data_IF_268873899852
#
_entry.id   IF_268873899852
#
_cell.length_a   1.000
_cell.length_b   1.000
_cell.length_c   1.000
_cell.angle_alpha   90.00
_cell.angle_beta   90.00
_cell.angle_gamma   90.00
#
_symmetry.space_group_name_H-M   'P 1'
#
loop_
_entity.id
_entity.type
_entity.pdbx_description
1 polymer ?
#
# COMPACT_ATOMS: atom_id res chain seq x y z
N UNK A 1 0.22 6.72 35.71
CA UNK A 1 0.11 7.97 35.11
C UNK A 1 0.98 7.91 36.37
N UNK A 2 -0.14 9.08 37.41
CA UNK A 2 0.31 10.20 38.32
C UNK A 2 1.87 9.57 39.30
N UNK A 3 1.60 8.19 39.85
CA UNK A 3 3.19 7.65 40.43
C UNK A 3 4.62 7.78 39.15
N UNK A 4 4.30 7.56 38.14
CA UNK A 4 5.31 7.64 36.80
C UNK A 4 5.65 9.38 36.53
N UNK A 5 4.50 10.36 36.83
CA UNK A 5 4.32 11.69 36.38
C UNK A 5 5.56 12.49 37.70
N UNK A 6 5.54 11.62 38.83
CA UNK A 6 6.31 12.37 39.84
C UNK A 6 7.57 11.90 40.04
N UNK A 7 8.39 10.93 39.07
CA UNK A 7 9.32 10.73 38.82
C UNK A 7 10.39 11.97 38.27
N UNK A 8 11.53 12.61 39.55
CA UNK A 8 12.06 13.39 38.40
C UNK A 8 12.86 12.86 37.02
N UNK A 9 12.70 11.61 37.21
CA UNK A 9 13.63 10.87 35.91
C UNK A 9 12.55 11.63 34.70
N UNK A 10 11.18 11.53 34.85
CA UNK A 10 10.39 12.17 34.07
C UNK A 10 10.31 13.27 33.68
N UNK A 11 10.32 13.74 31.96
CA UNK A 11 9.72 14.45 31.85
C UNK A 11 8.58 14.95 31.36
N UNK A 12 7.81 13.95 31.42
CA UNK A 12 6.53 13.99 30.19
C UNK A 12 5.64 12.70 30.50
N UNK A 13 4.24 12.31 30.62
CA UNK A 13 3.69 11.23 30.66
C UNK A 13 2.28 11.37 29.78
N UNK A 14 2.17 10.62 28.52
CA UNK A 14 1.36 11.09 27.71
C UNK A 14 0.62 9.67 27.54
N UNK A 15 -1.55 9.62 28.07
CA UNK A 15 -2.11 8.70 27.71
C UNK A 15 -1.53 8.09 25.87
N UNK A 16 -1.48 6.90 26.01
CA UNK A 16 -1.48 5.87 25.14
C UNK A 16 -2.58 5.99 24.32
N UNK A 17 -2.85 6.31 23.12
CA UNK A 17 -4.52 5.95 22.79
C UNK A 17 -4.46 5.39 21.44
N UNK A 18 -4.88 4.37 21.08
CA UNK A 18 -4.88 3.80 19.75
C UNK A 18 -5.74 4.87 18.48
N UNK A 19 -4.30 5.07 17.85
CA UNK A 19 -4.69 6.21 16.93
C UNK A 19 -4.51 5.36 15.38
N UNK A 20 -5.59 5.48 14.26
CA UNK A 20 -5.59 5.32 13.26
C UNK A 20 -4.69 5.71 11.88
N UNK A 21 -4.14 4.82 12.02
CA UNK A 21 -2.56 4.74 10.86
C UNK A 21 -3.39 5.89 9.90
N UNK A 22 -2.87 6.83 9.77
CA UNK A 22 -2.72 7.77 8.70
C UNK A 22 -1.72 7.98 7.84
N UNK A 23 -1.33 7.96 6.30
CA UNK A 23 -0.38 9.02 5.78
C UNK A 23 -0.26 10.12 5.30
N UNK A 24 -1.51 10.96 5.82
CA UNK A 24 -1.79 12.07 5.45
C UNK A 24 -0.50 13.30 6.11
N UNK A 25 0.08 12.88 6.53
CA UNK A 25 1.50 13.85 7.31
C UNK A 25 2.99 13.13 7.67
N UNK A 26 3.03 11.90 6.97
CA UNK A 26 4.12 11.46 7.07
C UNK A 26 5.16 11.84 6.28
N UNK A 27 4.69 12.10 4.84
CA UNK A 27 5.62 13.26 4.04
C UNK A 27 6.21 14.05 4.92
N UNK A 28 5.37 15.25 5.89
CA UNK A 28 5.57 16.30 6.38
C UNK A 28 6.62 15.71 7.42
N UNK A 29 6.63 14.64 8.07
CA UNK A 29 7.36 14.28 8.80
C UNK A 29 8.87 14.05 8.32
N UNK A 30 8.60 12.99 7.70
CA UNK A 30 9.94 12.81 7.20
C UNK A 30 10.94 13.84 6.33
N UNK A 31 9.92 15.17 6.10
CA UNK A 31 10.60 15.71 4.84
C UNK A 31 10.81 16.23 3.36
N UNK A 32 10.12 15.35 3.46
CA UNK A 32 9.97 14.98 1.91
C UNK A 32 9.68 15.90 0.67
N UNK A 33 8.81 16.65 1.23
CA UNK A 33 8.31 17.65 0.36
C UNK A 33 9.81 18.79 0.31
N UNK A 34 10.48 19.03 1.20
CA UNK A 34 11.83 19.83 0.87
C UNK A 34 13.44 19.13 1.15
N UNK A 35 12.97 17.94 0.65
CA UNK A 35 14.32 16.82 0.90
C UNK A 35 14.01 16.22 -0.64
N UNK A 36 14.02 14.84 -0.33
CA UNK A 36 14.37 13.43 -1.52
C UNK A 36 13.35 13.77 -2.77
N UNK A 37 11.92 14.30 -2.31
CA UNK A 37 11.20 14.96 -3.62
C UNK A 37 11.54 15.54 -4.41
N UNK A 38 12.03 16.60 -3.97
CA UNK A 38 12.50 18.02 -4.67
C UNK A 38 14.25 17.63 -5.72
N UNK A 39 14.45 16.52 -5.25
CA UNK A 39 15.75 16.28 -5.93
C UNK A 39 15.53 15.05 -7.25
N UNK A 40 14.77 14.59 -6.81
CA UNK A 40 13.80 13.51 -7.91
C UNK A 40 12.73 14.58 -9.02
N UNK A 41 13.02 15.75 -9.02
CA UNK A 41 11.40 16.64 -10.33
C UNK A 41 10.34 16.94 -9.22
N UNK A 42 10.25 16.63 -8.07
CA UNK A 42 8.83 17.00 -7.30
C UNK A 42 7.66 15.44 -6.83
N UNK A 43 6.93 16.33 -6.31
CA UNK A 43 6.22 15.12 -5.57
C UNK A 43 5.25 14.34 -6.87
N UNK A 44 5.41 14.98 -7.47
CA UNK A 44 4.14 14.69 -8.60
C UNK A 44 5.16 13.40 -9.64
N UNK A 45 6.81 13.60 -9.67
CA UNK A 45 7.14 12.78 -11.15
C UNK A 45 8.33 11.69 -9.59
N UNK A 46 8.45 12.12 -8.43
CA UNK A 46 9.20 11.34 -7.74
C UNK A 46 8.67 9.73 -7.99
N UNK A 47 9.80 8.74 -8.12
CA UNK A 47 9.80 7.27 -7.89
C UNK A 47 9.08 6.75 -9.61
N UNK A 48 9.00 7.58 -10.76
CA UNK A 48 8.12 7.69 -12.01
C UNK A 48 9.30 6.13 -11.99
N UNK A 49 8.86 5.50 -13.22
CA UNK A 49 9.72 4.50 -13.66
C UNK A 49 10.59 3.13 -12.58
N UNK A 50 10.17 3.52 -11.71
CA UNK A 50 10.11 2.69 -10.71
C UNK A 50 9.04 1.45 -10.06
N UNK A 51 9.30 0.30 -10.06
CA UNK A 51 8.49 -0.53 -9.39
C UNK A 51 8.27 -0.99 -8.29
N UNK A 52 7.21 -1.00 -7.53
CA UNK A 52 7.82 -1.21 -6.11
C UNK A 52 6.46 -2.69 -6.06
N UNK A 53 7.25 -4.20 -5.79
CA UNK A 53 6.65 -5.11 -5.08
C UNK A 53 5.75 -5.55 -3.86
N UNK A 54 4.47 -5.05 -3.41
CA UNK A 54 4.15 -5.54 -2.32
C UNK A 54 4.06 -6.97 -2.62
N UNK A 55 4.14 -8.02 -1.35
CA UNK A 55 4.18 -9.34 -1.06
C UNK A 55 3.29 -9.45 0.72
N UNK A 56 1.45 -9.17 0.18
CA UNK A 56 0.86 -8.92 1.18
C UNK A 56 -0.27 -9.70 1.14
N UNK A 57 -1.53 -9.41 1.58
CA UNK A 57 -3.35 -10.05 1.60
C UNK A 57 -3.68 -9.61 0.23
N UNK A 58 -3.14 -9.26 -0.31
CA UNK A 58 -3.83 -8.76 -1.96
C UNK A 58 -3.89 -7.45 -1.96
N UNK A 59 -5.11 -6.37 -2.96
CA UNK A 59 -4.78 -5.06 -3.28
C UNK A 59 -6.22 -4.81 -3.83
N UNK A 60 -7.32 -3.80 -3.16
CA UNK A 60 -8.43 -3.32 -3.74
C UNK A 60 -7.76 -2.21 -4.79
N UNK A 61 -8.47 -3.12 -6.02
CA UNK A 61 -7.92 -2.11 -7.33
C UNK A 61 -8.85 -0.90 -7.82
N UNK A 62 -9.85 -0.94 -6.52
CA UNK A 62 -10.89 0.40 -6.91
C UNK A 62 -10.21 1.24 -5.92
N UNK A 63 -9.34 1.49 -5.03
CA UNK A 63 -9.22 2.40 -3.85
C UNK A 63 -8.59 3.51 -4.93
N UNK A 64 -9.05 5.06 -4.27
CA UNK A 64 -8.57 5.85 -5.17
C UNK A 64 -6.70 6.09 -5.29
N UNK A 65 -6.23 5.85 -3.77
CA UNK A 65 -4.57 6.04 -3.66
C UNK A 65 -4.08 5.18 -5.38
N UNK A 66 -4.70 4.32 -6.08
CA UNK A 66 -4.18 3.48 -7.11
C UNK A 66 -4.84 3.58 -8.45
N UNK A 67 -5.50 4.98 -7.93
CA UNK A 67 -6.12 5.70 -9.86
C UNK A 67 -5.01 6.01 -10.84
N UNK A 68 -4.85 6.14 -11.99
CA UNK A 68 -4.03 6.66 -12.59
C UNK A 68 -4.69 7.46 -13.79
N UNK A 69 -5.78 8.36 -13.24
CA UNK A 69 -6.18 9.28 -13.96
C UNK A 69 -6.34 10.84 -13.08
N UNK A 70 -5.94 11.05 -11.85
CA UNK A 70 -5.17 11.84 -11.48
C UNK A 70 -4.55 12.59 -11.77
N UNK A 71 -3.28 12.64 -12.89
CA UNK A 71 -2.33 13.39 -13.13
C UNK A 71 -2.46 13.86 -14.44
N UNK A 72 -2.32 15.00 -15.47
CA UNK A 72 -2.49 15.06 -16.20
C UNK A 72 -1.72 14.79 -17.26
N UNK A 73 -0.23 13.80 -17.33
CA UNK A 73 0.31 13.11 -17.66
C UNK A 73 -0.17 11.77 -17.47
N UNK A 74 -0.49 10.81 -18.06
CA UNK A 74 0.02 9.28 -17.60
C UNK A 74 0.89 8.88 -17.63
N UNK A 75 1.17 8.75 -16.19
CA UNK A 75 2.55 7.33 -15.37
C UNK A 75 2.38 5.84 -16.75
N UNK A 76 3.64 5.83 -18.05
CA UNK A 76 3.78 4.85 -18.46
C UNK A 76 4.13 3.86 -17.88
N UNK A 77 3.50 2.28 -17.76
CA UNK A 77 4.15 1.37 -17.93
C UNK A 77 5.70 0.93 -18.19
N UNK A 78 6.72 1.02 -17.19
CA UNK A 78 8.44 0.61 -17.93
C UNK A 78 8.46 -0.43 -18.67
N UNK A 79 9.01 0.27 -19.77
CA UNK A 79 9.33 -1.06 -20.93
C UNK A 79 9.41 -2.36 -20.36
N UNK A 80 10.36 -2.09 -19.41
CA UNK A 80 11.49 -3.58 -18.37
C UNK A 80 10.59 -4.25 -17.80
N UNK A 81 9.27 -3.71 -17.25
CA UNK A 81 8.11 -4.55 -16.51
C UNK A 81 7.49 -5.71 -17.50
N UNK A 82 7.78 -6.95 -16.64
CA UNK A 82 7.44 -8.13 -17.09
C UNK A 82 6.04 -9.04 -16.41
N UNK A 83 5.79 -8.38 -15.49
CA UNK A 83 4.59 -8.85 -14.44
C UNK A 83 3.56 -9.19 -15.21
N UNK A 84 2.58 -10.41 -14.57
CA UNK A 84 0.98 -10.26 -15.13
C UNK A 84 0.45 -9.41 -14.15
N UNK A 85 -0.55 -9.18 -15.23
CA UNK A 85 -2.19 -9.25 -14.20
C UNK A 85 -3.28 -9.93 -14.20
N UNK A 86 -3.16 -10.77 -13.12
CA UNK A 86 -4.00 -12.26 -13.03
C UNK A 86 -5.61 -12.04 -13.60
N UNK A 87 -6.45 -11.78 -13.98
CA UNK A 87 -7.63 -12.32 -14.09
C UNK A 87 -8.63 -13.55 -13.55
N UNK A 88 -9.21 -12.91 -12.50
CA UNK A 88 -10.28 -13.79 -11.58
C UNK A 88 -11.75 -13.30 -11.68
N UNK A 89 -12.44 -14.23 -10.81
CA UNK A 89 -13.79 -13.68 -10.78
C UNK A 89 -13.93 -12.48 -9.78
N UNK A 90 -13.14 -12.27 -8.61
CA UNK A 90 -13.27 -11.22 -8.17
C UNK A 90 -11.85 -10.15 -8.39
N UNK A 91 -11.51 -10.23 -9.26
CA UNK A 91 -10.80 -9.41 -9.97
C UNK A 91 -10.75 -9.43 -11.38
N UNK A 92 -11.33 -9.00 -12.29
CA UNK A 92 -12.09 -8.41 -13.67
C UNK A 92 -10.75 -8.31 -14.53
N UNK A 93 -10.97 -8.51 -15.66
CA UNK A 93 -9.85 -7.39 -16.56
C UNK A 93 -10.36 -6.02 -16.67
N UNK A 94 -9.22 -5.34 -16.35
CA UNK A 94 -9.06 -3.84 -15.82
C UNK A 94 -8.86 -3.40 -14.54
N UNK A 95 -8.95 -4.67 -13.81
CA UNK A 95 -8.32 -3.69 -11.97
C UNK A 95 -6.99 -3.38 -11.90
N UNK A 96 -6.26 -3.94 -13.38
CA UNK A 96 -4.61 -3.18 -13.43
C UNK A 96 -5.20 -2.00 -14.30
N UNK A 97 -4.04 -1.22 -14.04
CA UNK A 97 -4.22 0.39 -15.11
C UNK A 97 -2.86 0.77 -14.78
N UNK A 98 -2.45 1.99 -15.38
CA UNK A 98 -1.34 2.45 -15.28
C UNK A 98 0.13 2.36 -14.21
N UNK A 99 -1.05 2.80 -12.71
CA UNK A 99 -0.45 2.65 -11.40
C UNK A 99 -0.42 1.39 -10.72
N UNK A 100 -1.47 0.52 -10.52
CA UNK A 100 -1.54 -0.76 -10.47
C UNK A 100 -1.41 -1.90 -11.81
N UNK A 101 0.03 -2.02 -12.36
CA UNK A 101 0.45 -2.83 -13.47
C UNK A 101 0.34 -4.29 -13.19
N UNK A 102 1.10 -4.81 -12.36
CA UNK A 102 0.20 -6.21 -11.83
C UNK A 102 -0.07 -6.52 -11.16
N UNK A 103 -0.72 -7.62 -10.35
CA UNK A 103 -1.44 -8.15 -9.68
C UNK A 103 -1.21 -9.67 -9.73
N UNK A 104 -0.59 -10.78 -8.76
CA UNK A 104 -0.56 -11.87 -9.17
C UNK A 104 -1.05 -12.57 -7.63
N UNK A 105 -1.76 -14.07 -7.46
CA UNK A 105 -1.96 -14.19 -6.00
C UNK A 105 -1.28 -15.91 -5.60
N UNK A 106 -1.13 -16.19 -4.56
CA UNK A 106 -0.65 -17.58 -4.35
C UNK A 106 -1.05 -18.53 -3.03
N UNK A 107 -2.47 -18.48 -3.37
CA UNK A 107 -2.93 -19.66 -2.29
C UNK A 107 -2.95 -20.89 -2.38
N UNK A 108 -2.80 -21.42 -2.87
CA UNK A 108 -2.16 -22.95 -3.17
C UNK A 108 -1.41 -23.38 -1.94
N UNK A 109 -0.68 -23.07 -1.42
CA UNK A 109 -0.10 -23.72 0.00
C UNK A 109 -0.78 -23.49 1.04
N UNK A 110 -1.66 -22.91 0.85
CA UNK A 110 -2.70 -22.73 2.48
C UNK A 110 -3.95 -23.36 1.85
N UNK A 111 -4.46 -23.30 0.85
CA UNK A 111 -5.29 -23.98 0.56
C UNK A 111 -5.29 -25.53 0.69
N UNK A 112 -4.11 -26.17 0.19
CA UNK A 112 -3.59 -27.84 0.28
C UNK A 112 -3.69 -27.85 2.07
N UNK A 113 -3.15 -27.22 2.62
CA UNK A 113 -2.55 -27.05 4.28
C UNK A 113 -4.20 -27.04 5.02
N UNK A 114 -5.27 -26.75 4.33
CA UNK A 114 -6.75 -26.45 5.46
C UNK A 114 -6.15 -25.06 5.64
N UNK A 115 -5.32 -23.98 5.57
CA UNK A 115 -5.37 -22.46 6.46
C UNK A 115 -6.14 -21.85 5.49
N UNK A 116 -6.64 -22.02 4.09
CA UNK A 116 -7.44 -21.20 3.63
C UNK A 116 -8.92 -21.02 3.89
N UNK A 117 -8.92 -19.66 4.72
CA UNK A 117 -10.15 -19.37 5.11
C UNK A 117 -11.46 -18.53 4.23
N UNK A 118 -11.95 -19.43 3.15
CA UNK A 118 -12.49 -18.93 2.19
C UNK A 118 -13.45 -18.03 2.21
N UNK A 119 -13.91 -17.30 3.80
CA UNK A 119 -14.98 -16.56 4.15
C UNK A 119 -14.48 -15.28 4.43
N UNK A 120 -13.03 -15.41 4.53
CA UNK A 120 -11.99 -14.00 4.32
C UNK A 120 -11.15 -13.50 3.90
N UNK A 121 -10.45 -14.76 3.15
CA UNK A 121 -9.72 -15.08 2.12
C UNK A 121 -9.97 -14.97 0.31
N UNK A 122 -9.09 -14.47 -0.34
CA UNK A 122 -9.56 -14.59 -1.52
C UNK A 122 -8.83 -15.51 -2.54
N UNK A 123 -8.48 -16.45 -2.96
CA UNK A 123 -8.05 -17.17 -4.18
C UNK A 123 -7.90 -16.56 -5.61
N UNK A 124 -7.32 -14.80 -4.94
CA UNK A 124 -6.91 -14.27 -6.22
C UNK A 124 -6.46 -13.39 -5.84
N UNK A 125 -6.11 -11.84 -6.79
CA UNK A 125 -5.13 -10.83 -6.18
C UNK A 125 -5.80 -9.63 -5.54
N UNK A 126 -7.10 -9.97 -5.36
CA UNK A 126 -8.21 -9.09 -4.68
C UNK A 126 -8.45 -9.28 -2.89
N UNK A 127 -7.93 -7.61 -2.26
CA UNK A 127 -7.49 -8.15 -0.91
C UNK A 127 -8.91 -8.09 -0.19
N UNK A 128 -9.24 -9.04 0.21
CA UNK A 128 -10.10 -9.45 1.67
C UNK A 128 -10.40 -8.45 2.83
N UNK A 129 -8.95 -8.39 3.22
CA UNK A 129 -8.49 -8.35 4.72
C UNK A 129 -8.39 -6.60 5.24
N UNK A 130 -7.62 -6.34 4.14
CA UNK A 130 -7.15 -4.51 4.14
C UNK A 130 -6.18 -4.24 3.94
N UNK A 131 -5.55 -5.11 4.55
CA UNK A 131 -3.55 -5.24 5.18
C UNK A 131 -2.93 -4.89 4.17
N UNK A 132 -3.42 -5.19 2.73
CA UNK A 132 -2.53 -4.71 1.47
C UNK A 132 -2.55 -3.57 0.84
N UNK A 133 -3.84 -3.06 1.46
CA UNK A 133 -4.89 -1.64 0.53
C UNK A 133 -4.28 -0.54 1.57
#
# INVERSE_FOLDING_TARGET
AKKLENRKEVTNVVPDFSVRLATTHTPEFLGLPGGAWVIEGGPDVAGEGIVIGFIDTGIDPTHPSFSDGISTEPYPVPPHFSGACEITKDFPSGSCNRKLIGACHFAASAIARGLFNATEDYASPFDGDGHGT
#
